data_IF_592322111953
#
_entry.id   IF_592322111953
#
_cell.length_a   1.000
_cell.length_b   1.000
_cell.length_c   1.000
_cell.angle_alpha   90.00
_cell.angle_beta   90.00
_cell.angle_gamma   90.00
#
_symmetry.space_group_name_H-M   'P 1'
#
loop_
_entity.id
_entity.type
_entity.pdbx_description
1 polymer ?
#
# COMPACT_ATOMS: atom_id res chain seq x y z
N UNK A 1 4.00 6.32 -9.72
CA UNK A 1 3.49 5.61 -10.43
C UNK A 1 1.78 5.67 -9.37
N UNK A 2 2.28 4.70 -8.22
CA UNK A 2 1.19 4.35 -7.27
C UNK A 2 0.12 5.68 -6.86
N UNK A 3 0.82 6.97 -6.57
CA UNK A 3 0.46 7.66 -6.29
C UNK A 3 -0.04 8.38 -7.59
N UNK A 4 -0.15 8.68 -9.09
CA UNK A 4 -0.43 8.63 -10.29
C UNK A 4 -1.74 8.22 -10.51
N UNK A 5 -2.00 6.93 -10.50
CA UNK A 5 -3.06 6.62 -10.64
C UNK A 5 -4.33 7.14 -9.14
N UNK A 6 -3.85 7.35 -7.90
CA UNK A 6 -4.71 7.94 -7.08
C UNK A 6 -5.04 9.19 -8.03
N UNK A 7 -4.44 10.00 -8.91
CA UNK A 7 -4.88 11.38 -9.15
C UNK A 7 -6.06 11.32 -9.96
N UNK A 8 -6.83 9.90 -10.02
CA UNK A 8 -7.72 9.88 -11.23
C UNK A 8 -9.24 9.51 -10.67
N UNK A 9 -9.14 9.01 -9.00
CA UNK A 9 -10.43 8.34 -8.49
C UNK A 9 -11.06 9.54 -8.00
N UNK A 10 -12.40 9.55 -8.72
CA UNK A 10 -13.48 9.87 -8.41
C UNK A 10 -13.85 9.32 -7.01
N UNK A 11 -13.38 10.30 -6.40
CA UNK A 11 -13.97 10.50 -4.73
C UNK A 11 -15.70 10.62 -4.35
N UNK A 12 -16.25 11.57 -4.59
CA UNK A 12 -17.53 11.54 -4.47
C UNK A 12 -18.29 10.23 -4.81
N UNK A 13 -18.38 9.28 -6.60
CA UNK A 13 -18.43 8.31 -6.26
C UNK A 13 -18.07 7.16 -5.56
N UNK A 14 -17.07 7.13 -5.00
CA UNK A 14 -16.53 6.51 -4.11
C UNK A 14 -17.42 6.77 -2.24
N UNK A 15 -17.47 7.79 -1.84
CA UNK A 15 -18.30 8.37 -1.47
C UNK A 15 -19.38 7.52 -1.26
N UNK A 16 -20.44 7.53 -1.91
CA UNK A 16 -21.80 7.26 -1.86
C UNK A 16 -21.88 5.75 -1.55
N UNK A 17 -20.76 4.77 -2.00
CA UNK A 17 -20.54 3.57 -1.50
C UNK A 17 -20.55 3.27 -0.18
N UNK A 18 -19.15 4.59 0.28
CA UNK A 18 -18.73 3.73 1.55
C UNK A 18 -19.66 4.40 2.56
N UNK A 19 -20.80 5.46 2.42
CA UNK A 19 -21.71 5.35 3.32
C UNK A 19 -22.64 4.16 3.64
N UNK A 20 -22.78 3.33 2.19
CA UNK A 20 -23.44 2.23 2.97
C UNK A 20 -23.05 0.57 3.32
N UNK A 21 -21.17 0.63 3.18
CA UNK A 21 -20.75 -0.34 3.15
C UNK A 21 -19.97 -0.31 5.02
N UNK A 22 -20.01 -1.58 5.73
CA UNK A 22 -19.21 -1.72 7.13
C UNK A 22 -18.14 -2.92 6.45
N UNK A 23 -17.20 -2.69 6.96
CA UNK A 23 -16.21 -3.71 6.56
C UNK A 23 -15.99 -5.17 7.77
N UNK A 24 -16.38 -5.96 7.43
CA UNK A 24 -16.69 -7.34 8.20
C UNK A 24 -15.72 -7.97 8.39
N UNK A 25 -14.46 -8.22 7.04
CA UNK A 25 -13.48 -8.76 7.45
C UNK A 25 -12.32 -8.66 6.49
N UNK A 26 -11.48 -8.71 6.53
CA UNK A 26 -10.01 -8.76 6.19
C UNK A 26 -8.97 -10.14 6.18
N UNK A 27 -8.57 -10.72 4.83
CA UNK A 27 -7.51 -11.80 5.16
C UNK A 27 -6.91 -12.17 3.80
N UNK A 28 -5.57 -12.45 3.79
CA UNK A 28 -5.09 -12.51 2.51
C UNK A 28 -5.44 -13.83 2.00
N UNK A 29 -6.03 -14.07 0.57
CA UNK A 29 -6.23 -14.92 -0.22
C UNK A 29 -5.29 -15.49 -0.78
N UNK A 30 -3.86 -14.71 -1.44
CA UNK A 30 -2.88 -14.86 -1.87
C UNK A 30 -1.75 -14.36 -1.61
N UNK A 31 -0.55 -15.01 -1.55
CA UNK A 31 0.75 -14.13 -1.51
C UNK A 31 2.24 -15.36 -2.27
N UNK A 32 3.10 -14.19 -1.93
CA UNK A 32 4.17 -14.92 -2.82
C UNK A 32 5.34 -14.75 -2.19
N UNK A 33 6.35 -14.79 -1.73
CA UNK A 33 7.50 -14.41 -1.24
C UNK A 33 8.41 -15.13 -1.16
N UNK A 34 9.90 -14.70 -2.21
CA UNK A 34 10.58 -15.07 -3.29
C UNK A 34 12.23 -14.41 -2.56
N UNK A 35 13.39 -15.01 -2.41
CA UNK A 35 14.47 -14.33 -1.63
C UNK A 35 15.22 -15.40 -2.30
N UNK A 36 16.61 -14.70 -3.36
CA UNK A 36 17.69 -15.20 -3.88
C UNK A 36 18.43 -16.03 -2.70
N UNK A 37 18.59 -16.73 -3.35
CA UNK A 37 19.83 -18.07 -2.55
C UNK A 37 21.37 -17.30 -1.89
N UNK A 38 21.49 -16.19 -3.01
CA UNK A 38 23.16 -15.71 -2.83
C UNK A 38 22.88 -14.94 -1.44
N UNK A 39 21.85 -14.64 -0.58
CA UNK A 39 21.58 -14.03 0.89
C UNK A 39 22.08 -12.49 0.61
N UNK A 40 21.08 -11.73 0.41
CA UNK A 40 21.66 -10.57 0.02
C UNK A 40 21.56 -9.52 1.42
N UNK A 41 22.84 -8.98 1.53
CA UNK A 41 23.33 -8.03 2.56
C UNK A 41 23.27 -6.92 2.59
N UNK A 42 22.88 -5.76 2.34
CA UNK A 42 23.44 -4.20 2.04
C UNK A 42 21.59 -3.28 1.58
N UNK A 43 21.95 -2.29 1.55
CA UNK A 43 20.72 -1.53 1.75
C UNK A 43 20.00 -1.59 0.57
N UNK A 44 18.74 -1.51 0.49
CA UNK A 44 17.99 -2.22 -0.42
C UNK A 44 17.30 -0.67 -1.38
N UNK A 45 17.09 -0.60 -2.79
CA UNK A 45 15.87 -0.12 -3.14
C UNK A 45 14.72 -0.85 -3.44
N UNK A 46 13.62 -0.03 -2.82
CA UNK A 46 12.53 -0.77 -2.95
C UNK A 46 11.48 0.04 -4.28
N UNK A 47 10.62 -0.98 -4.77
CA UNK A 47 10.04 -0.55 -6.04
C UNK A 47 8.15 -1.20 -5.13
N UNK A 48 7.26 -0.33 -5.15
CA UNK A 48 5.75 -0.69 -4.51
C UNK A 48 5.20 -0.88 -5.95
N UNK A 49 4.38 -1.71 -6.09
CA UNK A 49 3.19 -1.76 -7.36
C UNK A 49 1.80 -2.33 -6.45
N UNK A 50 0.73 -1.49 -6.83
CA UNK A 50 -0.22 -2.09 -6.56
C UNK A 50 -0.66 -2.59 -8.18
N UNK A 51 -1.36 -3.87 -8.38
CA UNK A 51 -1.91 -4.22 -9.90
C UNK A 51 -3.69 -3.81 -9.68
N UNK A 52 -4.52 -4.35 -10.55
CA UNK A 52 -5.65 -4.17 -10.62
C UNK A 52 -6.37 -4.58 -9.55
N UNK A 53 -7.58 -4.59 -8.98
CA UNK A 53 -8.15 -4.38 -8.08
C UNK A 53 -9.87 -4.97 -8.44
N UNK A 54 -9.59 -6.07 -8.41
CA UNK A 54 -11.06 -7.22 -8.77
C UNK A 54 -12.13 -6.61 -7.84
N UNK A 55 -13.34 -6.95 -7.98
CA UNK A 55 -14.68 -5.99 -7.26
C UNK A 55 -15.50 -7.44 -7.24
N UNK A 56 -16.41 -7.84 -6.53
CA UNK A 56 -17.45 -9.03 -6.63
C UNK A 56 -18.72 -8.52 -5.83
N UNK A 57 -19.60 -8.85 -6.09
CA UNK A 57 -20.72 -8.23 -5.78
C UNK A 57 -21.69 -9.46 -5.38
N UNK A 58 -22.57 -9.80 -3.89
CA UNK A 58 -23.47 -10.32 -4.05
C UNK A 58 -24.67 -10.32 -3.41
N UNK A 59 -25.79 -9.78 -4.32
CA UNK A 59 -26.85 -9.23 -4.34
C UNK A 59 -27.85 -9.79 -3.33
N UNK A 60 -27.77 -10.70 -3.77
CA UNK A 60 -28.33 -12.32 -2.21
C UNK A 60 -28.37 -11.90 -0.92
N UNK A 61 -26.85 -11.77 -1.01
CA UNK A 61 -26.19 -11.80 0.10
C UNK A 61 -25.67 -10.44 0.85
N UNK A 62 -26.01 -9.44 -0.18
CA UNK A 62 -25.77 -8.41 0.40
C UNK A 62 -24.29 -7.94 0.65
N UNK A 63 -23.54 -8.57 0.13
CA UNK A 63 -21.75 -8.33 -0.11
C UNK A 63 -21.34 -7.83 -0.73
N UNK A 64 -20.14 -7.41 -0.49
CA UNK A 64 -18.81 -6.78 -1.27
C UNK A 64 -18.05 -7.28 -0.99
N UNK A 65 -17.51 -7.49 -1.72
CA UNK A 65 -15.33 -8.35 -1.57
C UNK A 65 -14.41 -7.85 -2.45
N UNK A 66 -13.79 -6.66 -2.22
CA UNK A 66 -12.94 -6.22 -2.69
C UNK A 66 -11.94 -6.87 -2.69
N UNK A 67 -10.68 -6.54 -3.99
CA UNK A 67 -9.59 -7.68 -3.95
C UNK A 67 -8.38 -6.64 -3.99
N UNK A 68 -7.92 -5.80 -3.39
CA UNK A 68 -6.51 -5.11 -3.99
C UNK A 68 -5.04 -6.49 -3.93
N UNK A 69 -4.28 -6.13 -4.99
CA UNK A 69 -3.32 -7.09 -5.11
C UNK A 69 -1.95 -6.35 -5.05
N UNK A 70 -1.19 -6.39 -3.88
CA UNK A 70 0.17 -5.20 -3.93
C UNK A 70 1.66 -5.95 -4.19
N UNK A 71 3.16 -5.62 -5.03
CA UNK A 71 3.77 -6.10 -4.98
C UNK A 71 5.16 -5.22 -4.14
N UNK A 72 5.71 -5.92 -3.98
CA UNK A 72 7.32 -5.27 -3.45
C UNK A 72 8.15 -5.62 -4.34
N UNK A 73 9.45 -5.23 -4.86
CA UNK A 73 10.25 -5.47 -5.59
C UNK A 73 11.53 -4.62 -5.12
N UNK A 74 12.39 -5.50 -4.26
CA UNK A 74 13.54 -5.01 -3.38
C UNK A 74 14.82 -5.58 -4.51
N UNK A 75 15.86 -4.48 -4.22
CA UNK A 75 17.14 -4.27 -5.27
C UNK A 75 18.61 -4.03 -4.52
N UNK A 76 19.42 -4.81 -4.03
CA UNK A 76 20.39 -4.43 -3.19
C UNK A 76 21.06 -3.01 -4.12
N UNK A 77 21.25 -1.58 -3.81
CA UNK A 77 21.70 -0.90 -4.26
C UNK A 77 23.32 -1.09 -4.93
N UNK A 78 23.83 -0.50 -5.63
CA UNK A 78 25.05 -1.06 -6.55
C UNK A 78 25.21 -2.04 -7.24
N UNK A 79 24.39 -3.49 -7.02
CA UNK A 79 24.39 -3.86 -7.75
C UNK A 79 23.10 -4.38 -9.28
N UNK A 80 23.55 -3.80 -10.02
CA UNK A 80 22.78 -3.49 -11.41
C UNK A 80 22.10 -4.97 -11.75
N UNK A 81 21.39 -5.44 -11.34
CA UNK A 81 20.88 -6.74 -11.84
C UNK A 81 19.75 -6.60 -12.50
N UNK A 82 19.26 -7.42 -13.31
CA UNK A 82 18.04 -6.60 -14.52
C UNK A 82 16.87 -8.13 -13.51
N UNK A 83 16.96 -8.54 -12.45
CA UNK A 83 15.65 -8.95 -11.12
C UNK A 83 15.98 -8.65 -9.96
N UNK A 84 14.92 -8.30 -9.11
CA UNK A 84 15.30 -8.38 -8.00
C UNK A 84 15.89 -9.56 -6.93
N UNK A 85 16.30 -8.98 -5.81
CA UNK A 85 16.79 -10.19 -4.79
C UNK A 85 15.77 -10.69 -3.94
N UNK A 86 14.89 -9.70 -3.34
CA UNK A 86 13.68 -10.73 -3.07
C UNK A 86 12.47 -9.16 -3.62
N UNK A 87 11.16 -10.00 -3.42
CA UNK A 87 9.90 -10.35 -4.28
C UNK A 87 9.17 -10.61 -2.82
N UNK A 88 7.92 -9.86 -2.56
CA UNK A 88 6.97 -10.16 -1.75
C UNK A 88 5.67 -9.42 -2.48
N UNK A 89 4.79 -10.20 -2.74
CA UNK A 89 3.36 -10.18 -3.12
C UNK A 89 2.21 -10.63 -2.09
N UNK A 90 1.08 -9.93 -2.14
CA UNK A 90 0.16 -10.29 -1.45
C UNK A 90 -1.25 -10.04 -2.08
N UNK A 91 -2.10 -10.48 -1.90
CA UNK A 91 -4.03 -9.89 -2.51
C UNK A 91 -4.83 -10.53 -1.08
N UNK A 92 -5.21 -9.83 -0.91
CA UNK A 92 -6.14 -9.01 0.43
C UNK A 92 -7.94 -9.29 -0.07
N UNK A 93 -8.76 -10.18 0.51
CA UNK A 93 -10.13 -9.92 0.15
C UNK A 93 -10.76 -8.78 1.51
N UNK A 94 -10.88 -7.65 1.62
CA UNK A 94 -12.15 -7.04 2.14
C UNK A 94 -13.44 -7.52 1.53
N UNK A 95 -14.33 -7.92 2.73
CA UNK A 95 -15.83 -8.48 2.82
C UNK A 95 -16.23 -7.27 3.38
N UNK A 96 -17.33 -6.45 2.54
CA UNK A 96 -17.88 -5.96 3.23
C UNK A 96 -19.54 -6.11 3.40
N UNK A 97 -20.71 -5.73 4.06
CA UNK A 97 -21.63 -5.70 3.93
C UNK A 97 -22.46 -4.74 3.19
N UNK A 98 -23.26 -4.88 3.08
CA UNK A 98 -24.02 -3.76 2.18
C UNK A 98 -25.35 -3.49 2.72
N UNK A 99 -25.66 -2.42 3.27
CA UNK A 99 -26.95 -1.82 2.99
C UNK A 99 -28.22 -1.72 2.46
N UNK A 100 -27.69 -0.98 1.44
CA UNK A 100 -28.78 -1.12 0.44
C UNK A 100 -27.77 -1.45 -1.39
N UNK A 101 -28.47 -1.64 -2.39
CA UNK A 101 -27.24 -1.66 -3.74
C UNK A 101 -28.08 -0.20 -4.29
N UNK A 102 -29.41 0.41 -4.20
CA UNK A 102 -30.28 1.12 -4.79
C UNK A 102 -29.67 2.27 -5.32
N UNK A 103 -29.47 2.44 -6.54
CA UNK A 103 -28.87 3.50 -7.38
C UNK A 103 -27.26 3.12 -7.51
N UNK A 104 -26.35 2.45 -6.84
CA UNK A 104 -24.85 1.98 -7.41
C UNK A 104 -24.83 1.42 -8.60
N UNK A 105 -23.96 2.21 -9.02
CA UNK A 105 -23.24 1.99 -10.33
C UNK A 105 -22.26 0.88 -10.47
N UNK A 106 -21.94 0.41 -11.39
CA UNK A 106 -20.41 -0.28 -11.70
C UNK A 106 -19.27 0.25 -11.23
N UNK A 107 -19.36 1.72 -11.48
CA UNK A 107 -18.53 3.08 -11.29
C UNK A 107 -18.19 3.17 -9.77
N UNK A 108 -19.14 3.22 -9.56
CA UNK A 108 -19.30 3.48 -7.86
C UNK A 108 -18.24 2.67 -6.78
N UNK A 109 -18.80 1.39 -7.12
CA UNK A 109 -18.03 0.21 -6.67
C UNK A 109 -16.78 0.29 -6.55
N UNK A 110 -16.04 0.34 -8.27
CA UNK A 110 -14.73 0.65 -8.95
C UNK A 110 -14.18 2.00 -8.08
N UNK A 111 -14.59 2.70 -8.27
CA UNK A 111 -14.01 3.88 -7.26
C UNK A 111 -14.35 3.70 -6.16
N UNK A 112 -14.59 3.17 -5.44
CA UNK A 112 -14.69 2.42 -4.13
C UNK A 112 -13.45 1.97 -3.80
N UNK A 113 -13.50 0.58 -4.59
CA UNK A 113 -11.98 -0.18 -4.79
C UNK A 113 -10.81 0.42 -4.64
N UNK A 114 -10.70 1.42 -5.60
CA UNK A 114 -10.06 1.97 -5.73
C UNK A 114 -9.36 3.02 -4.42
N UNK A 115 -10.52 3.69 -3.93
CA UNK A 115 -10.33 4.48 -2.91
C UNK A 115 -9.84 3.64 -1.49
N UNK A 116 -10.94 3.27 -0.80
CA UNK A 116 -11.27 2.62 0.04
C UNK A 116 -10.83 1.36 0.47
N UNK A 117 -10.85 0.38 -0.48
CA UNK A 117 -10.32 -0.81 -0.81
C UNK A 117 -8.80 -0.74 -0.25
N UNK A 118 -8.02 0.04 -1.12
CA UNK A 118 -7.11 0.34 -0.94
C UNK A 118 -5.79 0.85 0.38
N UNK A 119 -6.94 1.88 0.52
CA UNK A 119 -6.70 2.46 2.30
C UNK A 119 -6.82 1.44 3.33
N UNK A 120 -8.00 0.75 3.38
CA UNK A 120 -8.53 -0.73 4.25
C UNK A 120 -7.24 -1.39 4.41
N UNK A 121 -6.58 -1.82 3.17
CA UNK A 121 -6.05 -3.15 3.09
C UNK A 121 -4.66 -2.74 3.18
N UNK A 122 -4.24 -1.02 2.85
CA UNK A 122 -3.21 -0.93 3.22
C UNK A 122 -2.22 -1.19 4.72
N UNK A 123 -2.69 -0.76 6.18
CA UNK A 123 -2.57 -1.71 7.30
C UNK A 123 -1.89 -2.80 7.14
N UNK A 124 -2.68 -3.76 6.72
CA UNK A 124 -2.23 -5.17 6.23
C UNK A 124 -1.43 -5.56 5.63
N UNK A 125 -1.48 -4.97 4.53
CA UNK A 125 0.40 -5.23 4.05
C UNK A 125 1.62 -4.87 4.43
N UNK A 126 0.98 -3.46 5.12
CA UNK A 126 2.63 -3.05 5.71
C UNK A 126 3.11 -3.85 7.04
N UNK A 127 2.09 -4.50 7.58
CA UNK A 127 2.33 -5.60 8.44
C UNK A 127 2.91 -6.79 7.63
N UNK A 128 2.37 -7.23 6.57
CA UNK A 128 2.89 -8.39 5.97
C UNK A 128 4.06 -8.61 5.82
N UNK A 129 4.27 -7.13 4.65
CA UNK A 129 5.49 -7.18 4.37
C UNK A 129 6.73 -6.90 5.43
N UNK A 130 6.59 -6.33 6.84
CA UNK A 130 7.16 -6.47 7.68
C UNK A 130 7.30 -7.55 8.51
N UNK A 131 6.55 -8.61 8.76
CA UNK A 131 6.46 -9.71 8.78
C UNK A 131 7.29 -10.49 8.21
N UNK A 132 7.06 -10.51 6.99
CA UNK A 132 7.74 -11.64 6.04
C UNK A 132 9.04 -11.52 5.71
N UNK A 133 9.62 -9.72 5.90
CA UNK A 133 11.14 -9.43 5.29
C UNK A 133 11.50 -9.91 6.87
N UNK A 134 11.31 -10.04 8.16
CA UNK A 134 11.98 -10.63 9.31
C UNK A 134 11.88 -11.91 9.14
N UNK A 135 10.93 -13.03 8.42
CA UNK A 135 11.27 -14.16 8.27
C UNK A 135 11.87 -14.77 7.40
N UNK A 136 11.92 -14.14 6.07
CA UNK A 136 13.15 -14.27 5.23
C UNK A 136 14.60 -14.00 5.57
N UNK A 137 14.94 -13.36 6.60
CA UNK A 137 16.41 -12.85 7.80
C UNK A 137 16.89 -11.65 6.65
N UNK A 138 15.70 -10.91 5.98
CA UNK A 138 16.69 -9.50 5.88
C UNK A 138 15.99 -8.57 6.91
N UNK A 139 16.55 -7.11 6.70
CA UNK A 139 16.27 -6.24 8.14
C UNK A 139 14.60 -5.97 7.74
N UNK A 140 13.79 -6.23 8.77
CA UNK A 140 12.42 -6.00 8.72
C UNK A 140 11.86 -4.41 7.98
N UNK A 141 11.58 -4.60 6.77
CA UNK A 141 10.94 -3.13 6.26
C UNK A 141 9.51 -2.63 6.29
N UNK A 142 9.57 -1.58 6.88
CA UNK A 142 8.71 -0.29 6.92
C UNK A 142 8.49 0.25 5.79
N UNK A 143 7.02 0.14 5.37
CA UNK A 143 6.69 0.30 4.30
C UNK A 143 5.87 2.43 4.57
N UNK A 144 6.07 2.73 4.19
CA UNK A 144 5.14 4.51 4.33
C UNK A 144 3.97 4.16 4.54
N UNK A 145 2.95 4.88 5.26
CA UNK A 145 1.52 5.00 5.88
C UNK A 145 1.10 5.45 4.26
N UNK A 146 0.04 5.32 3.81
CA UNK A 146 -0.82 5.39 2.92
C UNK A 146 -1.28 6.93 3.05
N UNK A 147 -1.41 7.99 2.21
CA UNK A 147 -1.85 9.05 2.56
C UNK A 147 -3.10 9.48 1.00
N UNK A 148 -3.79 9.51 1.38
CA UNK A 148 -4.72 10.62 0.08
C UNK A 148 -4.43 11.65 0.40
N UNK A 149 -3.89 12.24 -0.70
CA UNK A 149 -3.14 13.76 -1.10
C UNK A 149 -4.32 14.25 -1.80
N UNK A 150 -5.08 15.23 -1.16
CA UNK A 150 -5.90 16.19 -2.00
C UNK A 150 -5.29 16.81 -3.45
N UNK A 151 -5.79 16.57 -4.51
CA UNK A 151 -5.01 17.05 -5.46
C UNK A 151 -4.25 18.28 -5.63
N UNK A 152 -3.29 18.28 -5.88
CA UNK A 152 -2.01 19.19 -5.65
C UNK A 152 -2.58 20.62 -6.11
N UNK A 153 -2.87 21.66 -5.10
CA UNK A 153 -2.20 23.11 -5.58
C UNK A 153 -1.36 23.00 -4.92
N UNK A 154 -0.17 23.63 -6.15
CA UNK A 154 0.99 23.60 -6.19
C UNK A 154 1.78 24.40 -4.67
N UNK A 155 2.45 23.86 -4.09
CA UNK A 155 3.36 24.51 -3.20
C UNK A 155 4.22 23.15 -2.67
N UNK A 156 5.15 22.70 -3.02
CA UNK A 156 5.87 21.60 -2.23
C UNK A 156 6.91 23.30 -1.23
N UNK A 157 6.55 23.17 0.09
CA UNK A 157 7.39 23.68 1.02
C UNK A 157 8.79 23.17 0.96
N UNK A 158 10.04 23.91 0.99
CA UNK A 158 11.17 23.04 0.97
C UNK A 158 11.43 22.92 2.99
N UNK A 159 11.58 22.20 3.18
CA UNK A 159 11.37 21.49 4.63
C UNK A 159 13.00 22.15 4.52
N UNK A 160 13.34 23.31 5.64
CA UNK A 160 14.66 23.93 5.91
C UNK A 160 15.11 22.63 7.45
N UNK A 161 16.48 22.78 6.08
CA UNK A 161 17.82 21.35 6.61
C UNK A 161 18.41 22.25 8.02
N UNK A 162 17.95 21.53 9.23
CA UNK A 162 18.50 21.34 10.34
C UNK A 162 20.23 21.68 10.41
N UNK A 163 20.07 23.01 10.28
CA UNK A 163 21.53 23.33 10.74
C UNK A 163 22.40 22.15 12.37
N UNK A 164 23.11 21.04 12.08
CA UNK A 164 23.77 20.33 13.09
C UNK A 164 24.62 21.27 13.91
N UNK A 165 24.34 21.90 15.17
CA UNK A 165 25.04 22.95 16.25
C UNK A 165 26.14 21.96 16.43
N UNK A 166 27.58 22.32 16.22
CA UNK A 166 28.96 21.67 16.62
C UNK A 166 29.04 22.22 17.77
N UNK A 167 28.80 21.79 18.98
CA UNK A 167 29.37 22.13 20.35
C UNK A 167 30.84 21.61 20.14
N UNK A 168 31.70 22.54 19.81
CA UNK A 168 33.24 22.46 20.40
C UNK A 168 33.75 22.37 21.81
N UNK A 169 34.08 21.50 22.03
CA UNK A 169 34.46 21.08 24.06
C UNK A 169 35.40 22.10 24.18
N UNK A 170 36.05 23.21 24.55
CA UNK A 170 36.97 24.02 24.80
C UNK A 170 37.42 23.69 26.00
N UNK A 171 38.65 22.13 26.35
CA UNK A 171 39.27 21.98 27.47
C UNK A 171 39.94 23.00 27.55
N UNK A 172 40.27 23.62 28.76
CA UNK A 172 40.93 24.06 29.39
C UNK A 172 41.54 24.14 30.84
N UNK A 173 42.72 23.79 31.05
CA UNK A 173 43.56 23.57 31.79
C UNK A 173 43.24 23.09 33.40
#
# INVERSE_FOLDING_TARGET
ELQDKLKTIDIEKAVVVAERVALHNVRVVKSSCLLKPSGTKGPYEVTLNQQEIDIQINKEKKTLVVLPSFSLNAFVIDNKKDSPDFEISATFALTYTLEDLDDLSAENFQAFGHANGIYNAWPYWREFVQSMTARMGVPPLTIPVFRLSPPNNKEAEKLPAKKRVNKSAKKKK
#
